data_IF_454934405767
#
_entry.id   IF_454934405767
#
_cell.length_a   1.000
_cell.length_b   1.000
_cell.length_c   1.000
_cell.angle_alpha   90.00
_cell.angle_beta   90.00
_cell.angle_gamma   90.00
#
_symmetry.space_group_name_H-M   'P 1'
#
loop_
_entity.id
_entity.type
_entity.pdbx_description
1 polymer ?
#
# COMPACT_ATOMS: atom_id res chain seq x y z
N UNK A 1 34.65 12.12 44.72
CA UNK A 1 34.28 13.40 45.44
C UNK A 1 32.70 12.72 45.15
N UNK A 2 32.25 12.19 46.14
CA UNK A 2 30.03 12.02 46.11
C UNK A 2 29.62 12.84 47.12
N UNK A 3 28.58 13.21 46.06
CA UNK A 3 27.94 13.76 47.37
C UNK A 3 26.04 13.49 47.21
N UNK A 4 25.81 12.58 48.02
CA UNK A 4 24.56 12.31 48.51
C UNK A 4 23.48 13.60 49.07
N UNK A 5 22.42 13.79 48.49
CA UNK A 5 21.61 14.36 49.14
C UNK A 5 20.19 13.90 49.00
N UNK A 6 19.64 14.01 50.26
CA UNK A 6 18.55 12.94 50.58
C UNK A 6 17.25 13.59 50.20
N UNK A 7 15.57 12.78 49.86
CA UNK A 7 14.66 13.45 50.21
C UNK A 7 13.85 12.58 51.71
N UNK A 8 13.36 12.88 52.22
CA UNK A 8 11.56 12.90 51.97
C UNK A 8 10.80 14.14 52.95
N UNK A 9 9.71 14.06 52.28
CA UNK A 9 8.20 14.02 52.91
C UNK A 9 7.17 13.70 52.42
N UNK A 10 6.45 12.87 52.69
CA UNK A 10 4.93 12.65 52.08
C UNK A 10 3.86 13.33 53.51
N UNK A 11 2.73 14.16 53.15
CA UNK A 11 1.84 14.35 54.38
C UNK A 11 0.45 13.60 53.59
N UNK A 12 -0.35 13.02 54.51
CA UNK A 12 -1.54 12.55 54.08
C UNK A 12 -2.36 13.70 54.96
N UNK A 13 -3.72 13.03 55.01
CA UNK A 13 -5.16 13.71 55.83
C UNK A 13 -5.83 14.45 55.02
N UNK A 14 -7.43 14.33 54.91
CA UNK A 14 -8.23 13.73 55.47
C UNK A 14 -9.71 13.44 54.76
N UNK A 15 -10.13 11.89 54.87
CA UNK A 15 -11.56 12.09 54.49
C UNK A 15 -12.51 12.74 55.18
N UNK A 16 -13.40 13.03 54.38
CA UNK A 16 -15.08 13.23 54.23
C UNK A 16 -15.96 12.23 54.10
N UNK A 17 -16.38 11.30 54.24
CA UNK A 17 -17.33 10.26 54.17
C UNK A 17 -18.81 10.37 54.59
N UNK A 18 -20.01 10.84 54.13
CA UNK A 18 -21.20 10.94 54.81
C UNK A 18 -22.31 11.00 53.95
N UNK A 19 -23.16 10.27 53.73
CA UNK A 19 -24.91 10.72 53.04
C UNK A 19 -25.45 10.84 54.10
N UNK A 20 -26.74 10.49 54.27
CA UNK A 20 -27.71 10.41 53.22
C UNK A 20 -29.49 10.63 53.26
N UNK A 21 -30.25 10.63 52.22
CA UNK A 21 -31.71 11.01 52.10
C UNK A 21 -32.31 12.61 52.15
N UNK A 22 -32.98 12.38 50.94
CA UNK A 22 -35.11 12.65 51.11
C UNK A 22 -35.58 12.80 49.71
N UNK A 23 -36.27 12.14 49.57
CA UNK A 23 -37.56 12.21 48.68
C UNK A 23 -38.86 13.38 49.09
N UNK A 24 -39.06 14.17 48.41
CA UNK A 24 -40.60 13.67 47.83
C UNK A 24 -41.39 14.78 47.65
N UNK A 25 -42.91 15.10 47.36
CA UNK A 25 -42.84 15.33 45.52
C UNK A 25 -43.73 16.72 45.25
N UNK A 26 -44.17 16.82 43.95
CA UNK A 26 -45.19 17.42 43.20
C UNK A 26 -45.62 19.07 43.51
N UNK A 27 -45.42 19.80 42.83
CA UNK A 27 -46.17 20.76 42.10
C UNK A 27 -45.89 21.74 41.02
N UNK A 28 -47.20 21.40 40.33
CA UNK A 28 -47.39 21.50 38.70
C UNK A 28 -47.21 22.73 37.97
N UNK A 29 -46.44 23.28 37.03
CA UNK A 29 -47.19 23.76 36.02
C UNK A 29 -46.25 24.25 34.44
N UNK A 30 -46.83 24.21 33.31
CA UNK A 30 -45.97 23.82 32.25
C UNK A 30 -45.31 25.20 31.48
N UNK A 31 -44.01 24.91 31.25
CA UNK A 31 -43.66 26.26 30.18
C UNK A 31 -43.32 26.04 28.50
N UNK A 32 -43.85 26.13 27.76
CA UNK A 32 -43.33 26.01 26.53
C UNK A 32 -42.17 26.50 26.06
N UNK A 33 -41.10 25.73 26.20
CA UNK A 33 -39.60 26.34 25.26
C UNK A 33 -39.44 25.00 24.53
N UNK A 34 -39.73 25.16 23.16
CA UNK A 34 -39.13 23.68 22.26
C UNK A 34 -37.41 23.80 22.32
N UNK A 35 -36.54 23.18 22.74
CA UNK A 35 -35.17 23.09 22.90
C UNK A 35 -34.76 22.89 21.52
N UNK A 36 -34.60 24.36 20.65
CA UNK A 36 -33.59 23.96 19.67
C UNK A 36 -32.62 23.05 19.31
N UNK A 37 -32.63 22.12 19.14
CA UNK A 37 -31.25 20.60 18.84
C UNK A 37 -30.39 21.94 17.93
N UNK A 38 -28.95 22.42 18.37
CA UNK A 38 -28.62 23.22 17.64
C UNK A 38 -27.72 21.74 16.82
N UNK A 39 -28.57 22.05 15.34
CA UNK A 39 -28.34 21.14 14.09
C UNK A 39 -26.57 21.89 13.78
N UNK A 40 -25.65 21.05 14.25
CA UNK A 40 -24.21 20.66 13.65
C UNK A 40 -24.53 20.75 12.17
N UNK A 41 -24.20 21.95 11.44
CA UNK A 41 -24.51 22.19 9.69
C UNK A 41 -23.40 21.46 9.60
N UNK A 42 -24.04 20.01 9.01
CA UNK A 42 -23.33 19.26 7.98
C UNK A 42 -22.46 20.93 7.21
N UNK A 43 -21.07 20.87 6.95
CA UNK A 43 -20.09 21.34 6.15
C UNK A 43 -20.45 20.59 4.88
N UNK A 44 -21.36 21.09 3.64
CA UNK A 44 -21.11 20.35 2.26
C UNK A 44 -19.99 19.88 2.33
N UNK A 45 -19.62 18.56 2.17
CA UNK A 45 -18.20 18.11 1.36
C UNK A 45 -18.10 18.73 0.41
N UNK A 46 -17.01 19.06 0.42
CA UNK A 46 -16.23 19.62 -0.68
C UNK A 46 -16.38 18.10 -1.77
N UNK A 47 -16.22 18.60 -2.77
CA UNK A 47 -16.32 17.37 -3.89
C UNK A 47 -15.08 17.40 -3.95
N UNK A 48 -14.56 16.13 -3.92
CA UNK A 48 -13.38 15.94 -3.77
C UNK A 48 -12.20 16.02 -5.64
N UNK A 49 -11.53 16.81 -5.63
CA UNK A 49 -11.45 17.04 -6.65
C UNK A 49 -10.32 16.02 -7.40
N UNK A 50 -10.39 14.69 -7.03
CA UNK A 50 -9.81 13.05 -7.13
C UNK A 50 -10.88 12.41 -7.73
N UNK A 51 -12.42 12.86 -7.62
CA UNK A 51 -13.26 11.72 -7.84
C UNK A 51 -14.04 12.16 -9.28
N UNK A 52 -13.52 13.64 -10.32
CA UNK A 52 -13.30 13.74 -11.54
C UNK A 52 -12.30 13.54 -12.76
N UNK A 53 -11.08 13.01 -12.04
CA UNK A 53 -9.76 12.59 -13.21
C UNK A 53 -10.46 11.84 -13.93
N UNK A 54 -10.74 12.23 -15.05
CA UNK A 54 -9.99 11.32 -16.55
C UNK A 54 -8.69 10.88 -16.48
N UNK A 55 -8.54 9.78 -15.89
CA UNK A 55 -6.92 8.76 -15.33
C UNK A 55 -6.83 7.78 -16.58
N UNK A 56 -5.55 8.21 -17.51
CA UNK A 56 -5.63 7.81 -18.25
C UNK A 56 -4.33 6.22 -17.11
N UNK A 57 -4.66 5.23 -18.38
CA UNK A 57 -4.24 3.60 -17.51
C UNK A 57 -2.08 3.87 -16.65
N UNK A 58 -1.45 5.04 -17.84
CA UNK A 58 0.05 5.77 -17.33
C UNK A 58 -0.46 6.14 -15.92
N UNK A 59 -0.73 6.97 -15.71
CA UNK A 59 -0.88 7.91 -14.59
C UNK A 59 -1.52 7.40 -13.55
N UNK A 60 -2.51 6.03 -13.63
CA UNK A 60 -2.79 5.13 -12.49
C UNK A 60 -1.35 4.17 -12.04
N UNK A 61 -0.79 3.88 -13.09
CA UNK A 61 0.17 2.96 -12.33
C UNK A 61 1.18 3.63 -11.80
N UNK A 62 1.56 4.39 -12.66
CA UNK A 62 2.35 5.70 -12.06
C UNK A 62 2.27 6.28 -10.57
N UNK A 63 0.96 6.64 -10.44
CA UNK A 63 0.63 6.70 -8.97
C UNK A 63 0.57 5.61 -7.82
N UNK A 64 0.27 4.35 -8.59
CA UNK A 64 0.53 2.99 -8.03
C UNK A 64 2.08 3.33 -7.14
N UNK A 65 2.65 3.31 -8.89
CA UNK A 65 4.38 2.58 -8.12
C UNK A 65 5.19 3.77 -7.14
N UNK A 66 4.63 5.25 -7.20
CA UNK A 66 4.79 6.46 -6.45
C UNK A 66 4.49 5.69 -4.72
N UNK A 67 3.11 5.91 -4.79
CA UNK A 67 3.22 5.68 -3.25
C UNK A 67 3.86 4.06 -3.03
N UNK A 68 3.89 3.02 -3.54
CA UNK A 68 5.16 1.97 -3.29
C UNK A 68 6.32 2.08 -2.72
N UNK A 69 6.77 2.94 -3.51
CA UNK A 69 7.92 3.71 -3.65
C UNK A 69 8.33 4.29 -2.20
N UNK A 70 6.76 5.40 -1.64
CA UNK A 70 6.75 5.82 -0.22
C UNK A 70 6.98 4.79 1.13
N UNK A 71 5.86 3.83 0.26
CA UNK A 71 6.17 3.02 1.56
C UNK A 71 7.46 2.09 1.42
N UNK A 72 8.24 2.16 0.99
CA UNK A 72 9.59 1.62 0.82
C UNK A 72 10.29 2.27 1.86
N UNK A 73 10.28 3.63 1.97
CA UNK A 73 10.80 5.06 2.00
C UNK A 73 11.83 5.62 1.05
N UNK A 74 11.26 5.36 -0.53
CA UNK A 74 12.29 5.15 -1.54
C UNK A 74 11.99 7.31 -1.47
N UNK A 75 13.13 7.81 -2.31
CA UNK A 75 12.98 9.18 -2.31
C UNK A 75 12.11 9.31 -4.09
N UNK A 76 11.13 9.81 -3.78
CA UNK A 76 10.04 9.99 -5.09
C UNK A 76 10.62 11.06 -6.16
N UNK A 77 11.71 11.64 -6.04
CA UNK A 77 12.55 12.46 -6.97
C UNK A 77 13.48 11.95 -7.80
N UNK A 78 14.31 10.86 -7.23
CA UNK A 78 15.02 10.09 -7.63
C UNK A 78 14.70 9.07 -8.63
N UNK A 79 12.97 8.69 -8.27
CA UNK A 79 12.23 7.26 -9.00
C UNK A 79 11.91 8.39 -10.09
N UNK A 80 11.37 9.26 -10.11
CA UNK A 80 10.93 10.14 -11.38
C UNK A 80 11.93 10.33 -11.73
N UNK A 81 13.00 10.30 -12.18
CA UNK A 81 14.43 10.49 -13.15
C UNK A 81 14.07 9.04 -13.97
N UNK A 82 13.88 8.06 -13.48
CA UNK A 82 13.86 6.81 -14.82
C UNK A 82 14.79 6.37 -15.35
N UNK A 83 16.11 6.66 -14.42
CA UNK A 83 17.68 6.25 -14.87
C UNK A 83 17.42 5.05 -15.82
N UNK A 84 17.13 4.77 -17.39
CA UNK A 84 17.40 3.69 -17.70
C UNK A 84 18.59 2.10 -17.16
N UNK A 85 19.66 2.69 -16.57
CA UNK A 85 20.81 2.19 -15.65
C UNK A 85 20.43 2.02 -13.91
N UNK A 86 19.45 3.01 -13.62
CA UNK A 86 19.25 2.72 -12.55
C UNK A 86 19.49 1.31 -11.94
N UNK A 87 20.11 0.88 -10.61
CA UNK A 87 20.40 -0.25 -10.06
C UNK A 87 19.53 -0.51 -8.99
N UNK A 88 18.51 -1.32 -8.89
CA UNK A 88 18.07 -1.69 -7.17
C UNK A 88 18.50 -1.10 -5.97
N UNK A 89 18.02 -0.46 -4.89
CA UNK A 89 18.89 -0.03 -3.77
C UNK A 89 18.12 -1.65 -2.42
N UNK A 90 17.51 -2.54 -3.15
CA UNK A 90 17.97 -3.86 -2.41
C UNK A 90 18.79 -4.59 -3.18
N UNK A 91 19.17 -4.55 -3.98
CA UNK A 91 20.84 -5.64 -4.79
C UNK A 91 21.87 -5.00 -3.83
N UNK A 92 22.65 -6.11 -3.42
CA UNK A 92 23.86 -6.29 -2.64
C UNK A 92 24.64 -7.11 -3.34
N UNK A 93 25.90 -6.49 -4.18
CA UNK A 93 26.76 -6.95 -4.33
C UNK A 93 27.20 -8.51 -3.43
N UNK A 94 27.28 -9.60 -3.94
CA UNK A 94 27.51 -10.69 -2.81
C UNK A 94 29.02 -11.02 -2.79
N UNK A 95 29.86 -11.54 -1.90
CA UNK A 95 31.16 -12.13 -2.29
C UNK A 95 31.03 -13.85 -2.00
N UNK A 96 31.66 -14.06 -2.37
CA UNK A 96 31.49 -16.18 -1.81
C UNK A 96 31.24 -16.24 -0.78
N UNK A 97 31.88 -15.19 0.12
CA UNK A 97 32.08 -15.33 1.77
C UNK A 97 30.70 -15.32 2.25
N UNK A 98 29.83 -14.39 1.25
CA UNK A 98 28.45 -13.57 1.94
C UNK A 98 27.57 -14.57 1.60
N UNK A 99 26.76 -14.46 3.15
CA UNK A 99 25.40 -15.68 3.37
C UNK A 99 24.28 -14.91 3.15
N UNK A 100 23.56 -15.07 1.88
CA UNK A 100 22.61 -13.81 0.81
C UNK A 100 21.46 -14.19 2.04
N UNK A 101 20.87 -15.15 2.99
CA UNK A 101 19.79 -14.99 3.79
C UNK A 101 19.87 -13.83 4.74
N UNK A 102 21.08 -13.96 5.15
CA UNK A 102 21.99 -12.75 6.05
C UNK A 102 21.71 -11.09 5.54
N UNK A 103 22.07 -11.15 4.71
CA UNK A 103 21.47 -9.48 3.87
C UNK A 103 20.35 -9.87 3.57
N UNK A 104 19.47 -10.50 3.24
CA UNK A 104 17.67 -10.56 3.18
C UNK A 104 17.49 -9.63 4.58
N UNK A 105 17.80 -10.42 5.88
CA UNK A 105 17.36 -10.80 6.77
C UNK A 105 17.46 -8.50 7.47
N UNK A 106 18.79 -8.52 7.14
CA UNK A 106 19.39 -6.99 7.42
C UNK A 106 18.54 -6.32 6.71
N UNK A 107 18.12 -6.28 5.28
CA UNK A 107 17.75 -5.42 4.57
C UNK A 107 16.39 -5.49 4.76
N UNK A 108 15.21 -6.33 5.53
CA UNK A 108 13.90 -7.02 5.91
C UNK A 108 13.88 -5.48 7.41
N UNK A 109 14.65 -5.42 7.89
CA UNK A 109 15.00 -5.11 9.25
C UNK A 109 15.14 -3.51 9.04
N UNK A 110 15.85 -2.52 8.62
CA UNK A 110 16.09 -1.83 8.26
C UNK A 110 15.16 -1.00 7.52
N UNK A 111 14.09 -1.97 6.83
CA UNK A 111 13.03 -1.24 6.11
C UNK A 111 11.56 -0.22 7.08
N UNK A 112 11.49 0.69 6.79
CA UNK A 112 10.19 1.24 7.82
C UNK A 112 9.51 -0.08 7.76
N UNK A 113 9.02 0.39 9.52
CA UNK A 113 8.41 -0.59 10.24
C UNK A 113 7.04 -1.52 9.90
N UNK A 114 6.18 -0.22 8.80
CA UNK A 114 4.98 -0.44 8.26
C UNK A 114 5.15 -1.12 6.71
N UNK A 115 6.10 -1.53 6.07
CA UNK A 115 6.41 -1.83 4.58
C UNK A 115 5.41 -3.34 4.40
N UNK A 116 4.86 -3.20 3.72
CA UNK A 116 3.94 -3.83 3.39
C UNK A 116 4.00 -5.09 2.61
N UNK A 117 3.97 -6.59 3.11
CA UNK A 117 4.88 -8.08 2.76
C UNK A 117 4.88 -7.92 1.39
N UNK A 118 3.91 -7.69 0.22
CA UNK A 118 4.11 -7.54 -1.26
C UNK A 118 5.43 -7.32 -1.19
N UNK A 119 5.98 -6.01 -0.90
CA UNK A 119 6.23 -4.63 -1.76
C UNK A 119 7.93 -5.25 -0.86
N UNK A 120 7.78 -6.02 0.42
CA UNK A 120 9.52 -6.51 1.00
C UNK A 120 10.34 -6.88 -0.05
N UNK A 121 11.68 -7.08 -0.37
CA UNK A 121 12.57 -7.55 -1.21
C UNK A 121 12.34 -9.56 -0.95
N UNK A 122 12.75 -9.92 -2.36
CA UNK A 122 13.30 -11.17 -1.99
C UNK A 122 14.44 -11.36 -2.41
N UNK A 123 14.63 -12.36 -2.29
CA UNK A 123 16.48 -13.03 -2.24
C UNK A 123 17.14 -12.91 -3.54
N UNK A 124 16.25 -13.08 -4.19
CA UNK A 124 16.52 -12.55 -5.80
C UNK A 124 16.85 -11.25 -6.13
N UNK A 125 16.14 -10.41 -5.90
CA UNK A 125 16.15 -8.98 -5.80
C UNK A 125 17.79 -8.79 -4.80
N UNK A 126 17.58 -9.27 -3.76
CA UNK A 126 18.94 -9.08 -3.36
C UNK A 126 20.64 -9.67 -3.75
N UNK A 127 20.32 -10.83 -4.60
CA UNK A 127 21.66 -11.24 -5.16
C UNK A 127 21.76 -10.70 -6.97
N UNK A 128 20.60 -10.64 -7.23
CA UNK A 128 20.75 -10.53 -8.23
C UNK A 128 20.80 -9.07 -8.95
N UNK A 129 21.65 -8.55 -9.95
CA UNK A 129 21.33 -7.38 -9.97
C UNK A 129 20.31 -6.41 -11.22
N UNK A 130 18.94 -5.63 -10.98
CA UNK A 130 18.10 -5.49 -11.45
C UNK A 130 17.44 -3.77 -11.40
N UNK A 131 16.56 -3.32 -11.98
CA UNK A 131 16.56 -2.19 -12.03
C UNK A 131 15.48 -1.79 -11.19
N UNK A 132 15.29 -0.72 -10.35
CA UNK A 132 14.38 -0.46 -9.09
C UNK A 132 12.73 -0.48 -9.91
N UNK A 133 12.62 0.16 -10.75
CA UNK A 133 11.24 -0.35 -11.25
C UNK A 133 10.25 -1.63 -10.87
N UNK A 134 11.30 -2.66 -10.89
CA UNK A 134 10.50 -3.83 -10.64
C UNK A 134 10.15 -4.04 -9.27
N UNK A 135 11.13 -3.51 -8.16
CA UNK A 135 10.58 -3.31 -6.50
C UNK A 135 9.28 -2.40 -5.89
N UNK A 136 8.61 -1.94 -7.39
CA UNK A 136 7.30 -1.11 -6.88
C UNK A 136 6.28 -1.79 -7.57
N UNK A 137 6.57 -3.15 -8.30
CA UNK A 137 5.47 -4.23 -8.76
C UNK A 137 4.94 -4.97 -6.87
N UNK A 138 4.07 -4.67 -6.42
CA UNK A 138 3.55 -5.95 -5.74
C UNK A 138 3.23 -7.47 -5.47
N UNK A 139 4.20 -8.03 -6.70
CA UNK A 139 4.12 -9.33 -7.13
C UNK A 139 5.08 -10.61 -6.58
N UNK A 140 5.58 -10.38 -5.71
CA UNK A 140 6.94 -11.14 -4.96
C UNK A 140 7.14 -12.27 -6.51
N UNK A 141 6.62 -13.09 -7.04
CA UNK A 141 7.45 -14.31 -7.80
C UNK A 141 7.24 -13.73 -9.32
N UNK A 142 5.98 -12.78 -9.85
CA UNK A 142 6.73 -12.31 -11.12
C UNK A 142 7.63 -11.24 -10.95
N UNK A 143 8.04 -10.76 -9.84
CA UNK A 143 9.50 -9.87 -9.63
C UNK A 143 10.57 -10.93 -9.86
N UNK A 144 10.94 -12.18 -9.16
CA UNK A 144 11.92 -12.75 -9.11
C UNK A 144 11.99 -13.33 -10.27
N UNK A 145 10.89 -13.79 -11.04
CA UNK A 145 10.74 -14.48 -12.25
C UNK A 145 11.59 -13.24 -13.57
N UNK A 146 11.10 -12.33 -13.49
CA UNK A 146 11.56 -11.12 -14.36
C UNK A 146 13.19 -10.95 -14.38
N UNK A 147 13.16 -10.90 -12.98
CA UNK A 147 14.90 -10.76 -12.48
C UNK A 147 15.51 -11.81 -13.08
N UNK A 148 15.41 -12.80 -12.69
CA UNK A 148 15.94 -14.23 -13.30
C UNK A 148 15.89 -14.25 -14.45
N UNK A 149 14.95 -14.00 -15.18
CA UNK A 149 14.97 -14.51 -16.59
C UNK A 149 16.03 -13.42 -17.47
N UNK A 150 15.86 -12.03 -16.79
CA UNK A 150 16.33 -11.40 -17.50
C UNK A 150 17.79 -11.53 -17.70
N UNK A 151 18.48 -12.22 -15.57
CA UNK A 151 19.76 -12.46 -16.03
C UNK A 151 20.71 -13.27 -16.82
N UNK A 152 19.50 -14.64 -16.70
CA UNK A 152 19.82 -16.05 -17.38
C UNK A 152 19.90 -16.31 -18.19
N UNK A 153 18.65 -15.64 -19.63
CA UNK A 153 18.27 -15.75 -20.29
C UNK A 153 17.80 -14.47 -21.46
N UNK A 154 19.73 -13.37 -21.70
CA UNK A 154 18.99 -11.86 -21.84
C UNK A 154 18.58 -11.46 -23.58
N UNK A 155 19.15 -13.22 -24.33
CA UNK A 155 19.07 -12.95 -25.25
C UNK A 155 17.45 -13.29 -25.87
N UNK A 156 16.70 -13.75 -25.00
CA UNK A 156 15.88 -14.76 -25.33
C UNK A 156 14.44 -13.60 -24.29
N UNK A 157 14.67 -13.30 -23.11
CA UNK A 157 13.96 -12.23 -22.47
C UNK A 157 14.18 -10.81 -22.81
N UNK A 158 13.28 -9.88 -23.21
CA UNK A 158 13.53 -8.34 -22.92
C UNK A 158 13.09 -7.90 -22.01
N UNK A 159 13.50 -7.30 -20.85
CA UNK A 159 13.21 -6.69 -19.57
C UNK A 159 13.21 -5.54 -19.95
N UNK A 160 13.21 -4.78 -20.83
CA UNK A 160 13.08 -3.29 -21.62
C UNK A 160 11.68 -3.07 -22.32
N UNK A 161 11.20 -4.31 -22.84
CA UNK A 161 9.91 -4.17 -23.05
C UNK A 161 8.77 -5.25 -22.48
N UNK A 162 9.23 -5.99 -21.17
CA UNK A 162 8.30 -6.31 -20.20
C UNK A 162 8.25 -4.64 -19.73
N UNK A 163 9.05 -3.97 -18.94
CA UNK A 163 8.51 -2.89 -18.90
C UNK A 163 7.62 -1.69 -19.59
N UNK A 164 7.75 -1.52 -20.80
CA UNK A 164 7.19 -0.99 -21.67
C UNK A 164 5.69 -1.68 -21.34
N UNK A 165 5.30 -3.00 -21.65
CA UNK A 165 4.32 -3.53 -21.35
C UNK A 165 3.35 -3.44 -20.61
N UNK A 166 4.64 -3.53 -19.23
CA UNK A 166 3.56 -3.04 -17.88
C UNK A 166 3.56 -1.85 -17.66
N UNK A 167 4.30 -0.85 -17.64
CA UNK A 167 4.17 0.51 -17.50
C UNK A 167 3.35 1.89 -18.26
N UNK A 168 3.39 0.88 -19.59
CA UNK A 168 3.24 2.31 -20.77
C UNK A 168 1.52 1.57 -21.18
N UNK A 169 1.92 0.07 -21.99
CA UNK A 169 0.63 -0.64 -22.38
C UNK A 169 -0.20 -1.06 -21.37
N UNK A 170 -0.43 -0.94 -19.92
CA UNK A 170 -1.08 -1.23 -18.91
C UNK A 170 -1.12 -2.72 -18.89
N UNK A 171 -0.34 -3.83 -19.46
CA UNK A 171 -0.41 -5.15 -19.26
C UNK A 171 -0.68 -5.51 -17.75
N UNK A 172 -0.11 -4.54 -16.57
CA UNK A 172 -0.74 -4.99 -15.38
C UNK A 172 -1.45 -3.73 -15.19
N UNK A 173 -2.49 -3.73 -14.41
CA UNK A 173 -3.70 -2.41 -14.02
C UNK A 173 -4.01 -2.83 -12.80
N UNK A 174 -3.93 -1.62 -11.78
CA UNK A 174 -4.22 -1.51 -10.57
C UNK A 174 -5.61 -1.31 -10.55
N UNK A 175 -6.63 -1.98 -9.74
CA UNK A 175 -8.12 -1.48 -9.63
C UNK A 175 -8.56 -0.30 -8.74
N UNK A 176 -9.39 0.71 -9.65
CA UNK A 176 -9.62 1.62 -9.14
C UNK A 176 -10.38 1.31 -7.56
N UNK A 177 -10.06 2.00 -6.77
CA UNK A 177 -10.98 2.30 -4.88
C UNK A 177 -12.30 3.06 -6.26
N UNK A 178 -13.57 2.23 -6.17
CA UNK A 178 -14.90 2.65 -6.53
C UNK A 178 -15.34 2.96 -5.65
N UNK A 179 -15.73 4.30 -4.91
CA UNK A 179 -16.61 4.64 -4.05
C UNK A 179 -18.41 4.51 -4.74
N UNK A 180 -18.84 2.75 -5.22
CA UNK A 180 -20.13 2.53 -5.41
C UNK A 180 -20.61 2.54 -4.14
N UNK A 181 -22.25 3.11 -4.69
CA UNK A 181 -23.11 2.92 -3.42
C UNK A 181 -23.19 1.49 -2.41
N UNK A 182 -22.66 0.36 -3.21
CA UNK A 182 -22.42 -0.61 -2.28
C UNK A 182 -21.69 -0.60 -1.05
N UNK A 183 -22.03 -1.07 0.04
CA UNK A 183 -22.12 -1.08 1.43
C UNK A 183 -20.52 -1.71 1.90
N UNK A 184 -20.11 -1.87 0.54
CA UNK A 184 -18.82 -2.82 0.49
C UNK A 184 -17.91 -2.02 -0.38
N UNK A 185 -17.23 -1.14 0.61
CA UNK A 185 -15.98 -0.16 -0.24
C UNK A 185 -15.03 -1.05 -0.19
N UNK A 186 -14.25 -1.46 -1.17
CA UNK A 186 -13.22 -2.69 -1.09
C UNK A 186 -11.78 -1.06 -1.15
N UNK A 187 -11.46 -1.11 -0.49
CA UNK A 187 -9.79 -0.07 -0.55
C UNK A 187 -8.78 -0.83 -1.53
N UNK A 188 -8.97 -0.32 -2.27
CA UNK A 188 -7.62 -0.92 -3.45
C UNK A 188 -6.36 -0.35 -3.19
N UNK A 189 -5.33 -1.08 -2.13
CA UNK A 189 -4.45 -0.50 -2.22
C UNK A 189 -3.33 -0.89 -3.13
N UNK A 190 -1.97 -0.05 -3.58
CA UNK A 190 -1.29 -0.33 -4.48
C UNK A 190 0.06 -1.35 -3.98
N UNK A 191 -0.04 -1.77 -2.92
CA UNK A 191 0.92 -2.16 -2.06
C UNK A 191 0.37 -4.08 -2.31
N UNK A 192 -1.06 -3.88 -1.68
CA UNK A 192 -1.92 -5.26 -2.44
C UNK A 192 -2.24 -5.94 -3.97
N UNK A 193 -1.64 -6.86 -3.93
CA UNK A 193 -1.56 -7.66 -4.93
C UNK A 193 -2.86 -7.67 -5.10
N UNK A 194 -3.92 -7.91 -4.85
CA UNK A 194 -5.62 -8.31 -4.89
C UNK A 194 -6.08 -7.08 -5.75
N UNK A 195 -5.43 -5.64 -5.54
CA UNK A 195 -5.57 -4.86 -6.47
C UNK A 195 -4.94 -4.42 -8.01
N UNK A 196 -4.39 -5.46 -8.41
CA UNK A 196 -3.78 -5.64 -9.40
C UNK A 196 -4.60 -6.48 -10.35
N UNK A 197 -4.37 -6.34 -11.75
CA UNK A 197 -5.26 -7.14 -12.57
C UNK A 197 -4.22 -7.66 -13.83
N UNK A 198 -3.95 -8.59 -14.34
CA UNK A 198 -3.13 -9.07 -15.42
C UNK A 198 -4.24 -8.71 -16.34
N UNK A 199 -3.62 -8.23 -17.96
CA UNK A 199 -4.77 -8.25 -19.16
C UNK A 199 -4.16 -9.51 -19.88
N UNK A 200 -5.25 -9.95 -20.42
CA UNK A 200 -4.98 -11.44 -20.98
C UNK A 200 -3.88 -11.00 -22.15
N UNK A 201 -3.77 -10.22 -23.06
CA UNK A 201 -2.73 -10.20 -24.11
C UNK A 201 -1.29 -9.99 -23.48
N UNK A 202 -1.49 -9.91 -22.26
CA UNK A 202 0.03 -9.81 -21.26
C UNK A 202 0.34 -10.95 -20.68
N UNK A 203 -0.41 -11.64 -20.48
CA UNK A 203 -0.48 -13.24 -20.04
C UNK A 203 -0.06 -14.08 -21.09
N UNK A 204 -0.87 -13.66 -22.60
CA UNK A 204 -0.35 -14.79 -23.57
C UNK A 204 1.70 -14.43 -23.91
N UNK A 205 1.79 -12.90 -24.02
CA UNK A 205 2.79 -12.61 -24.18
C UNK A 205 4.26 -13.24 -23.59
N UNK A 206 3.69 -12.80 -22.27
CA UNK A 206 4.74 -13.27 -20.83
C UNK A 206 4.68 -14.71 -20.38
N UNK A 207 4.05 -15.42 -21.22
CA UNK A 207 4.06 -16.88 -20.48
C UNK A 207 4.67 -17.67 -20.01
N UNK A 208 6.48 -17.30 -19.96
CA UNK A 208 7.29 -17.62 -19.29
C UNK A 208 6.96 -16.96 -18.03
N UNK A 209 6.30 -16.24 -17.49
CA UNK A 209 6.29 -15.24 -16.24
C UNK A 209 5.18 -15.91 -15.47
N UNK A 210 3.88 -16.52 -16.24
CA UNK A 210 2.61 -16.86 -15.58
C UNK A 210 3.10 -18.11 -14.92
N UNK A 211 2.56 -17.76 -13.35
CA UNK A 211 1.85 -18.97 -12.45
C UNK A 211 0.91 -18.58 -11.64
N UNK A 212 0.97 -19.52 -11.19
CA UNK A 212 -0.84 -19.50 -11.07
C UNK A 212 -1.22 -18.01 -9.82
N UNK A 213 -0.24 -17.31 -8.96
CA UNK A 213 0.06 -16.09 -8.89
C UNK A 213 -0.44 -15.23 -9.58
N UNK A 214 0.26 -14.74 -11.01
CA UNK A 214 -0.18 -14.20 -11.74
C UNK A 214 -1.40 -14.87 -12.74
N UNK A 215 -1.79 -15.66 -13.01
CA UNK A 215 -3.16 -16.66 -13.10
C UNK A 215 -4.43 -15.84 -12.75
N UNK A 216 -4.29 -15.70 -11.41
CA UNK A 216 -4.86 -15.39 -10.30
C UNK A 216 -5.43 -14.13 -10.54
N UNK A 217 -4.68 -13.21 -11.21
CA UNK A 217 -4.87 -11.93 -11.26
C UNK A 217 -5.67 -11.82 -12.68
N UNK A 218 -5.98 -12.40 -13.61
CA UNK A 218 -6.22 -12.28 -15.11
C UNK A 218 -7.76 -11.99 -15.06
N UNK A 219 -7.78 -10.79 -15.64
CA UNK A 219 -9.20 -10.33 -16.07
C UNK A 219 -9.92 -11.29 -16.30
N UNK A 220 -10.94 -11.73 -15.79
CA UNK A 220 -12.23 -13.22 -16.22
C UNK A 220 -13.25 -12.01 -16.99
N UNK A 221 -14.04 -12.60 -17.71
CA UNK A 221 -14.93 -12.17 -18.86
C UNK A 221 -16.29 -12.07 -18.01
N UNK A 222 -16.51 -10.39 -17.54
CA UNK A 222 -17.59 -10.32 -17.32
C UNK A 222 -18.36 -10.71 -18.69
N UNK A 223 -19.45 -11.51 -18.05
CA UNK A 223 -20.74 -11.93 -19.57
C UNK A 223 -20.85 -10.12 -19.37
N UNK A 224 -20.98 -9.54 -20.60
CA UNK A 224 -21.58 -9.13 -21.24
C UNK A 224 -23.15 -9.28 -21.95
N UNK A 225 -24.25 -9.46 -20.31
CA UNK A 225 -25.06 -9.79 -20.91
C UNK A 225 -26.14 -8.75 -21.58
N UNK A 226 -26.14 -8.88 -23.12
CA UNK A 226 -26.92 -8.35 -23.83
C UNK A 226 -28.02 -7.87 -22.88
N UNK A 227 -28.59 -6.58 -22.53
CA UNK A 227 -29.67 -5.76 -22.38
C UNK A 227 -29.74 -5.47 -23.66
N UNK A 228 -30.61 -5.97 -24.72
CA UNK A 228 -31.19 -5.78 -26.01
C UNK A 228 -32.67 -6.62 -25.28
N UNK A 229 -33.56 -5.70 -25.02
CA UNK A 229 -34.96 -5.48 -24.99
C UNK A 229 -35.92 -4.37 -24.67
#
# INVERSE_FOLDING_TARGET
MVEFGEEPLFSASDDWNSRPDQESPDDSTPSCWDGARPLFQAQPALADPSCNTLEFLPTIIFGACLHNAAALGWDAEQLATCSPHGISPFYRPTTPETNPQTLLASLIINLPGQTPPHLRPTLTQVVVPHHPSLDLIPLPHLRDRAIMLSAALPTVFNLWELKLDIYVKGGLVMLKTTRSNDHRKRTCQPWDKSSWIAERWFLRKWTMLVDEELLSLGRTEGKITDAVE
#
